data_IF_770338598655
#
_entry.id   IF_770338598655
#
_cell.length_a   1.000
_cell.length_b   1.000
_cell.length_c   1.000
_cell.angle_alpha   90.00
_cell.angle_beta   90.00
_cell.angle_gamma   90.00
#
_symmetry.space_group_name_H-M   'P 1'
#
loop_
_entity.id
_entity.type
_entity.pdbx_description
1 polymer ?
#
# COMPACT_ATOMS: atom_id res chain seq x y z
N UNK A 1 3.31 -84.85 35.56
CA UNK A 1 2.66 -83.75 34.86
C UNK A 1 3.65 -82.42 35.73
N UNK A 2 5.21 -82.14 34.83
CA UNK A 2 6.15 -80.96 34.90
C UNK A 2 5.58 -79.67 35.25
N UNK A 3 6.71 -79.17 36.17
CA UNK A 3 6.63 -77.52 36.33
C UNK A 3 7.18 -76.98 35.15
N UNK A 4 7.71 -75.68 35.20
CA UNK A 4 7.97 -74.48 36.43
C UNK A 4 7.69 -72.99 36.31
N UNK A 5 7.38 -72.49 37.53
CA UNK A 5 8.12 -71.25 37.77
C UNK A 5 7.96 -70.20 36.87
N UNK A 6 6.74 -68.39 36.98
CA UNK A 6 6.87 -67.44 36.50
C UNK A 6 8.27 -66.70 37.03
N UNK A 7 9.59 -66.40 36.45
CA UNK A 7 10.14 -65.30 36.12
C UNK A 7 9.94 -64.14 36.17
N UNK A 8 10.49 -63.09 36.95
CA UNK A 8 10.23 -61.75 36.40
C UNK A 8 11.06 -61.49 36.18
N UNK A 9 10.67 -60.89 34.91
CA UNK A 9 12.06 -59.65 34.06
C UNK A 9 11.75 -58.82 33.67
N UNK A 10 13.42 -57.75 34.30
CA UNK A 10 13.00 -56.44 34.33
C UNK A 10 12.64 -55.29 33.58
N UNK A 11 12.31 -54.17 33.88
CA UNK A 11 12.18 -53.20 33.70
C UNK A 11 13.28 -52.16 32.48
N UNK A 12 13.44 -52.21 31.46
CA UNK A 12 14.36 -51.72 30.68
C UNK A 12 13.26 -50.17 30.27
N UNK A 13 14.20 -49.61 30.81
CA UNK A 13 13.63 -48.04 30.27
C UNK A 13 13.31 -47.55 28.86
N UNK A 14 11.97 -47.72 28.47
CA UNK A 14 12.09 -47.29 27.16
C UNK A 14 12.01 -45.54 26.97
N UNK A 15 12.71 -45.23 26.17
CA UNK A 15 13.68 -43.59 26.08
C UNK A 15 11.85 -42.90 25.72
N UNK A 16 12.04 -41.34 26.71
CA UNK A 16 10.20 -41.07 26.47
C UNK A 16 9.89 -41.08 24.83
N UNK A 17 8.65 -40.82 24.49
CA UNK A 17 8.09 -40.79 22.84
C UNK A 17 8.74 -39.61 22.04
N UNK A 18 9.63 -39.48 21.73
CA UNK A 18 10.05 -37.99 20.79
C UNK A 18 8.86 -37.61 20.17
N UNK A 19 8.59 -36.48 20.35
CA UNK A 19 7.43 -35.47 20.41
C UNK A 19 7.74 -34.88 18.45
N UNK A 20 7.09 -35.49 17.68
CA UNK A 20 7.50 -34.98 15.88
C UNK A 20 6.92 -33.43 16.17
N UNK A 21 7.74 -32.90 15.70
CA UNK A 21 7.28 -31.41 15.37
C UNK A 21 6.33 -31.56 13.85
N UNK A 22 5.91 -30.38 13.85
CA UNK A 22 4.94 -30.20 12.20
C UNK A 22 5.90 -30.02 10.96
N UNK A 23 6.15 -30.65 10.00
CA UNK A 23 6.11 -29.82 8.64
C UNK A 23 6.68 -30.55 7.45
N UNK A 24 6.56 -30.00 6.60
CA UNK A 24 5.54 -30.56 5.46
C UNK A 24 5.77 -31.54 4.37
N UNK A 25 5.40 -32.25 3.85
CA UNK A 25 5.57 -33.34 2.54
C UNK A 25 5.97 -32.98 1.31
N UNK A 26 7.30 -33.18 0.65
CA UNK A 26 7.87 -32.91 0.11
C UNK A 26 8.75 -34.54 -0.06
N UNK A 27 8.93 -35.27 -1.48
CA UNK A 27 9.54 -35.96 -1.75
C UNK A 27 10.95 -36.56 -1.10
N UNK A 28 11.48 -35.26 -1.12
CA UNK A 28 13.09 -35.32 -0.26
C UNK A 28 12.65 -34.40 0.83
N UNK A 29 13.01 -34.72 2.09
CA UNK A 29 12.69 -34.02 3.45
C UNK A 29 14.24 -34.96 4.13
N UNK A 30 14.37 -33.63 4.71
CA UNK A 30 15.91 -33.76 5.41
C UNK A 30 15.26 -34.00 6.95
N UNK A 31 15.71 -34.72 7.55
CA UNK A 31 15.40 -34.57 9.34
C UNK A 31 16.70 -34.19 9.80
N UNK A 32 16.24 -33.24 11.17
CA UNK A 32 17.24 -32.32 11.56
C UNK A 32 16.74 -32.36 12.64
N UNK A 33 17.52 -32.54 14.26
CA UNK A 33 17.64 -32.87 15.70
C UNK A 33 17.87 -31.32 16.33
N UNK A 34 16.74 -31.06 16.64
CA UNK A 34 17.56 -29.35 17.32
C UNK A 34 17.12 -30.05 19.08
N UNK A 35 17.28 -30.03 19.98
CA UNK A 35 17.26 -30.43 21.41
C UNK A 35 16.67 -31.93 21.44
N UNK A 36 15.39 -32.35 22.01
CA UNK A 36 14.62 -33.67 21.93
C UNK A 36 13.83 -33.70 20.88
N UNK A 37 13.66 -33.09 20.04
CA UNK A 37 12.44 -32.43 18.80
C UNK A 37 13.61 -32.99 17.31
N UNK A 38 12.39 -33.20 16.56
CA UNK A 38 12.69 -33.52 14.99
C UNK A 38 12.03 -32.82 14.52
N UNK A 39 12.79 -32.19 13.59
CA UNK A 39 12.08 -31.25 12.39
C UNK A 39 12.25 -31.96 11.25
N UNK A 40 11.57 -32.12 10.05
CA UNK A 40 11.21 -32.45 8.54
C UNK A 40 11.17 -31.34 7.75
N UNK A 41 12.29 -30.64 7.19
CA UNK A 41 12.19 -29.96 5.87
C UNK A 41 12.67 -30.11 4.79
N UNK A 42 12.18 -29.05 3.79
CA UNK A 42 12.91 -29.06 2.13
C UNK A 42 14.06 -28.41 2.41
N UNK A 43 15.18 -29.26 2.13
CA UNK A 43 16.69 -29.08 2.00
C UNK A 43 16.63 -27.36 0.97
N UNK A 44 15.85 -27.62 0.46
CA UNK A 44 16.49 -27.00 -0.93
C UNK A 44 16.58 -25.53 -0.73
N UNK A 45 15.38 -24.63 0.33
CA UNK A 45 15.28 -23.59 0.98
C UNK A 45 16.47 -23.41 1.66
N UNK A 46 16.91 -24.41 2.59
CA UNK A 46 17.75 -24.79 3.81
C UNK A 46 19.67 -23.92 2.83
N UNK A 47 19.26 -24.86 1.79
CA UNK A 47 20.77 -24.91 1.06
C UNK A 47 21.11 -22.97 0.18
N UNK A 48 20.27 -22.95 -0.28
CA UNK A 48 19.98 -21.56 -0.56
C UNK A 48 20.49 -20.42 0.70
N UNK A 49 20.40 -20.53 1.89
CA UNK A 49 20.57 -19.29 2.73
C UNK A 49 21.75 -19.62 3.59
N UNK A 50 22.57 -21.02 3.54
CA UNK A 50 23.40 -21.41 4.14
C UNK A 50 24.35 -22.85 3.41
N UNK A 51 25.73 -22.32 3.76
CA UNK A 51 26.73 -23.84 3.57
C UNK A 51 27.17 -24.56 5.14
N UNK A 52 26.64 -24.00 6.24
CA UNK A 52 26.47 -24.49 7.51
C UNK A 52 26.31 -26.00 7.54
N UNK A 53 25.28 -26.62 7.30
CA UNK A 53 24.97 -27.40 7.22
C UNK A 53 25.32 -28.46 6.36
N UNK A 54 25.85 -29.72 7.12
CA UNK A 54 26.48 -30.38 6.66
C UNK A 54 25.49 -30.98 5.00
N UNK A 55 26.05 -31.59 3.97
CA UNK A 55 25.65 -31.96 2.39
C UNK A 55 25.71 -33.32 3.26
N UNK A 56 23.93 -34.02 3.33
CA UNK A 56 23.86 -35.25 3.64
C UNK A 56 22.03 -35.70 3.92
N UNK A 57 22.02 -36.81 3.40
CA UNK A 57 20.31 -37.02 3.77
C UNK A 57 20.07 -37.43 5.15
N UNK A 58 19.85 -36.43 6.36
CA UNK A 58 19.69 -36.47 7.63
C UNK A 58 18.52 -37.66 7.51
N UNK A 59 18.16 -39.01 7.79
CA UNK A 59 17.00 -39.93 8.18
C UNK A 59 16.70 -39.82 9.84
N UNK A 60 15.51 -40.45 10.09
CA UNK A 60 15.04 -40.52 11.72
C UNK A 60 15.92 -41.21 12.19
N UNK A 61 17.02 -42.06 11.71
CA UNK A 61 17.74 -42.91 12.60
C UNK A 61 19.07 -42.16 12.79
N UNK A 62 19.30 -41.35 11.83
CA UNK A 62 20.46 -40.62 12.08
C UNK A 62 19.89 -38.93 11.03
N UNK A 63 19.61 -38.15 12.48
CA UNK A 63 19.34 -37.43 12.03
C UNK A 63 20.37 -35.71 11.98
N UNK A 64 20.05 -34.69 10.92
CA UNK A 64 21.31 -33.76 11.40
C UNK A 64 20.94 -32.92 12.60
N UNK A 65 22.33 -33.18 13.68
CA UNK A 65 21.86 -32.17 14.55
C UNK A 65 22.40 -31.13 13.98
N UNK A 66 21.76 -29.97 14.85
CA UNK A 66 21.93 -28.80 14.50
C UNK A 66 23.01 -27.93 16.14
N UNK A 67 23.47 -27.24 16.45
CA UNK A 67 24.25 -26.35 17.41
C UNK A 67 22.78 -26.90 17.95
N UNK A 68 23.83 -26.82 19.63
CA UNK A 68 22.77 -26.71 20.11
C UNK A 68 22.50 -25.35 20.98
N UNK A 69 22.98 -24.61 20.81
CA UNK A 69 22.43 -22.96 20.89
C UNK A 69 21.11 -22.63 20.39
N UNK A 70 20.57 -23.41 19.05
CA UNK A 70 19.24 -23.34 18.85
C UNK A 70 18.11 -23.82 18.65
N UNK A 71 17.08 -23.26 19.45
CA UNK A 71 16.30 -23.47 20.45
C UNK A 71 15.30 -24.31 19.87
N UNK A 72 14.48 -25.04 20.18
CA UNK A 72 13.37 -26.13 19.03
C UNK A 72 12.38 -24.89 18.70
N UNK A 73 12.10 -24.19 19.40
CA UNK A 73 10.92 -22.94 18.88
C UNK A 73 11.47 -22.05 17.92
N UNK A 74 12.83 -21.21 18.07
CA UNK A 74 13.00 -20.50 17.39
C UNK A 74 12.87 -21.14 16.25
N UNK A 75 13.85 -22.36 15.96
CA UNK A 75 14.11 -22.79 14.74
C UNK A 75 12.86 -22.94 13.71
N UNK A 76 11.24 -23.47 14.85
CA UNK A 76 9.98 -23.24 14.24
C UNK A 76 9.86 -22.24 13.73
N UNK A 77 9.57 -21.23 14.24
CA UNK A 77 9.51 -19.88 13.55
C UNK A 77 10.48 -19.65 12.84
N UNK A 78 11.62 -19.44 12.75
CA UNK A 78 12.43 -19.81 11.23
C UNK A 78 11.66 -20.44 10.02
N UNK A 79 11.70 -21.86 9.98
CA UNK A 79 10.89 -23.07 9.82
C UNK A 79 9.94 -22.42 8.57
N UNK A 80 8.22 -21.62 9.95
CA UNK A 80 7.27 -21.08 9.07
C UNK A 80 7.69 -20.18 8.33
N UNK A 81 8.38 -19.59 8.31
CA UNK A 81 8.93 -17.73 7.82
C UNK A 81 9.77 -18.03 6.70
N UNK A 82 10.59 -19.61 6.63
CA UNK A 82 10.88 -19.80 5.09
C UNK A 82 10.10 -19.83 4.01
N UNK A 83 9.09 -20.98 4.78
CA UNK A 83 8.11 -22.07 3.75
C UNK A 83 6.74 -21.13 3.20
N UNK A 84 6.40 -19.89 4.62
CA UNK A 84 5.01 -19.08 4.42
C UNK A 84 5.44 -17.86 4.38
N UNK A 85 6.13 -17.19 4.50
CA UNK A 85 6.47 -15.88 4.88
C UNK A 85 6.47 -14.78 6.24
N UNK A 86 5.56 -15.92 7.55
CA UNK A 86 4.86 -15.81 8.20
C UNK A 86 5.14 -16.77 9.55
N UNK A 87 4.04 -16.76 10.43
CA UNK A 87 3.81 -18.11 11.36
C UNK A 87 2.75 -19.05 10.93
N UNK A 88 2.86 -20.24 11.24
CA UNK A 88 1.83 -21.40 10.87
C UNK A 88 0.16 -20.88 10.81
N UNK A 89 0.29 -20.29 11.99
CA UNK A 89 -1.17 -19.77 12.08
C UNK A 89 -1.59 -18.50 11.58
N UNK A 90 -0.73 -17.77 10.83
CA UNK A 90 -0.59 -16.80 9.57
C UNK A 90 -1.01 -15.57 10.39
N UNK A 91 -0.59 -15.20 11.45
CA UNK A 91 -0.18 -14.45 12.45
C UNK A 91 1.34 -13.28 11.77
N UNK A 92 0.80 -11.91 11.58
CA UNK A 92 1.87 -11.28 11.57
C UNK A 92 3.51 -11.49 12.43
N UNK A 93 4.35 -11.48 12.36
CA UNK A 93 5.54 -11.58 13.02
C UNK A 93 5.95 -10.85 13.73
N UNK A 94 5.91 -10.76 15.23
CA UNK A 94 6.39 -10.26 16.58
C UNK A 94 7.79 -9.80 16.35
N UNK A 95 8.08 -8.52 17.14
CA UNK A 95 9.37 -8.44 17.60
C UNK A 95 10.40 -9.63 18.25
N UNK A 96 9.60 -10.71 18.90
CA UNK A 96 9.92 -11.55 19.33
C UNK A 96 10.10 -12.74 18.86
N UNK A 97 9.22 -12.78 17.32
CA UNK A 97 9.63 -13.65 15.97
C UNK A 97 10.84 -13.36 15.12
N UNK A 98 11.23 -11.99 15.23
CA UNK A 98 12.10 -10.91 14.02
C UNK A 98 13.31 -11.57 15.35
N UNK A 99 13.19 -11.52 16.37
CA UNK A 99 14.53 -11.81 16.71
C UNK A 99 15.19 -13.18 17.60
N UNK A 100 14.24 -14.60 17.24
CA UNK A 100 13.97 -15.81 17.61
C UNK A 100 14.81 -16.00 15.93
N UNK A 101 14.18 -15.19 14.66
CA UNK A 101 14.63 -16.00 13.04
C UNK A 101 16.07 -15.08 13.06
N UNK A 102 16.34 -13.81 13.58
CA UNK A 102 17.75 -13.55 13.50
C UNK A 102 19.00 -14.40 14.43
N UNK A 103 18.68 -14.75 15.82
CA UNK A 103 19.41 -15.52 16.50
C UNK A 103 19.60 -17.04 15.67
N UNK A 104 18.51 -17.61 15.11
CA UNK A 104 18.84 -18.83 14.43
C UNK A 104 19.72 -18.63 13.27
N UNK A 105 19.38 -17.71 12.67
CA UNK A 105 20.20 -17.20 10.93
C UNK A 105 21.64 -16.76 11.38
N UNK A 106 21.82 -16.42 12.55
CA UNK A 106 23.29 -16.32 12.58
C UNK A 106 24.14 -17.48 13.19
N UNK A 107 23.36 -18.15 13.75
CA UNK A 107 23.99 -19.33 14.25
C UNK A 107 24.41 -20.22 12.99
N UNK A 108 23.56 -20.32 12.18
CA UNK A 108 23.43 -20.98 10.73
C UNK A 108 23.99 -20.17 9.62
N UNK A 109 24.43 -19.25 9.96
CA UNK A 109 25.13 -18.28 9.02
C UNK A 109 24.30 -17.66 7.37
N UNK A 110 22.91 -17.41 7.69
CA UNK A 110 21.88 -17.31 6.47
C UNK A 110 21.90 -15.42 6.99
N UNK A 111 23.09 -14.86 6.00
CA UNK A 111 23.19 -13.40 6.20
C UNK A 111 21.99 -12.55 5.45
N UNK A 112 21.18 -13.27 4.64
CA UNK A 112 20.08 -12.77 3.34
C UNK A 112 19.28 -12.44 4.72
N UNK A 113 18.65 -13.74 5.23
CA UNK A 113 17.94 -13.69 5.89
C UNK A 113 17.56 -12.75 7.06
N UNK A 114 18.65 -13.25 7.99
CA UNK A 114 19.25 -12.39 8.55
C UNK A 114 19.33 -10.35 8.72
N UNK A 115 19.51 -10.24 7.45
CA UNK A 115 19.80 -8.62 6.91
C UNK A 115 18.26 -8.08 7.11
N UNK A 116 17.07 -9.37 6.31
CA UNK A 116 15.96 -8.71 5.84
C UNK A 116 14.84 -8.90 7.23
N UNK A 117 15.41 -9.95 8.30
CA UNK A 117 14.35 -9.62 9.58
C UNK A 117 15.26 -8.15 10.54
N UNK A 118 16.57 -8.20 10.22
CA UNK A 118 17.23 -6.58 10.77
C UNK A 118 16.55 -5.66 10.35
N UNK A 119 15.81 -5.48 9.08
CA UNK A 119 15.48 -4.33 8.27
C UNK A 119 13.89 -4.15 8.71
N UNK A 120 13.19 -5.58 8.98
CA UNK A 120 11.85 -5.60 9.16
C UNK A 120 12.36 -5.34 10.86
N UNK A 121 13.09 -5.25 11.74
CA UNK A 121 12.78 -4.60 13.12
C UNK A 121 13.40 -3.23 12.70
N UNK A 122 14.05 -2.46 12.27
CA UNK A 122 14.47 -1.36 12.17
C UNK A 122 13.15 -0.49 11.27
N UNK A 123 12.38 -0.97 10.61
CA UNK A 123 11.05 -0.16 10.13
C UNK A 123 10.21 0.44 10.76
N UNK A 124 9.73 -0.74 11.91
CA UNK A 124 8.62 -0.07 12.77
C UNK A 124 8.79 1.14 14.30
N UNK A 125 10.66 0.48 14.45
CA UNK A 125 11.25 1.97 15.23
C UNK A 125 11.47 3.01 14.61
N UNK A 126 12.37 2.89 13.29
CA UNK A 126 12.13 3.97 12.36
C UNK A 126 10.71 4.74 12.06
N UNK A 127 9.55 4.15 11.91
CA UNK A 127 8.64 4.27 11.71
C UNK A 127 7.56 5.38 13.27
N UNK A 128 8.43 4.25 14.29
CA UNK A 128 7.64 5.09 15.35
C UNK A 128 8.49 6.46 15.75
N UNK A 129 9.91 6.77 15.34
CA UNK A 129 10.71 7.73 15.36
C UNK A 129 9.94 8.96 14.45
N UNK A 130 10.28 8.26 13.27
CA UNK A 130 9.62 9.00 11.97
C UNK A 130 8.01 9.66 12.15
N UNK A 131 7.17 8.98 13.12
CA UNK A 131 6.10 9.36 13.83
C UNK A 131 6.00 10.37 15.19
N UNK A 132 6.72 9.96 15.88
CA UNK A 132 6.97 11.07 17.20
C UNK A 132 7.88 12.18 15.91
N UNK A 133 8.70 12.31 15.60
CA UNK A 133 9.32 13.52 14.84
C UNK A 133 8.09 14.29 14.01
N UNK A 134 7.22 13.23 13.54
CA UNK A 134 6.08 13.95 12.60
C UNK A 134 5.04 14.53 13.61
N UNK A 135 5.05 14.05 15.02
CA UNK A 135 4.06 14.46 15.86
C UNK A 135 4.37 16.08 16.76
N UNK A 136 5.68 16.16 16.52
CA UNK A 136 6.39 16.96 17.25
C UNK A 136 7.00 18.50 16.29
N UNK A 137 6.68 17.82 15.01
CA UNK A 137 6.81 18.80 13.52
C UNK A 137 5.08 18.96 13.10
N UNK A 138 4.39 17.95 13.74
CA UNK A 138 2.74 18.85 13.92
C UNK A 138 2.12 19.58 14.92
N UNK A 139 3.18 19.74 16.01
CA UNK A 139 2.96 20.46 17.14
C UNK A 139 3.45 21.67 16.90
N UNK A 140 4.69 22.10 16.23
CA UNK A 140 5.62 22.73 15.77
C UNK A 140 5.42 23.89 14.44
N UNK A 141 4.41 23.19 13.57
CA UNK A 141 3.50 23.62 12.68
C UNK A 141 2.23 23.96 12.49
N UNK A 142 1.91 25.14 11.56
CA UNK A 142 0.95 26.10 11.56
C UNK A 142 0.16 24.56 10.38
N UNK A 143 -1.42 24.58 11.15
CA UNK A 143 -2.17 23.63 10.57
C UNK A 143 -1.88 22.73 8.99
N UNK A 144 -2.13 21.62 9.15
CA UNK A 144 -2.71 20.92 7.79
C UNK A 144 -1.77 21.21 6.53
N UNK A 145 -0.83 20.89 5.71
CA UNK A 145 -0.70 21.57 4.50
C UNK A 145 -1.92 21.38 3.04
N UNK A 146 -2.88 20.77 3.49
CA UNK A 146 -4.09 21.13 2.90
C UNK A 146 -4.37 22.06 2.10
N UNK A 147 -4.88 22.26 0.60
CA UNK A 147 -4.88 23.47 0.34
C UNK A 147 -3.36 24.98 0.92
N UNK A 148 -2.48 24.22 0.84
CA UNK A 148 -1.16 25.42 0.26
C UNK A 148 -1.23 25.58 -1.09
N UNK A 149 -0.97 27.02 -0.90
CA UNK A 149 -1.14 27.88 -2.20
C UNK A 149 -2.33 28.01 -3.00
N UNK A 150 -3.59 27.97 -2.24
CA UNK A 150 -5.13 28.36 -2.51
C UNK A 150 -5.54 29.17 -1.62
N UNK A 151 -4.41 29.73 -0.83
CA UNK A 151 -4.86 30.51 0.09
C UNK A 151 -6.34 31.19 0.11
N UNK A 152 -7.13 31.24 0.87
CA UNK A 152 -8.28 32.48 0.39
C UNK A 152 -7.96 33.87 0.10
N UNK A 153 -7.12 34.34 1.41
CA UNK A 153 -6.97 35.50 1.19
C UNK A 153 -5.71 36.29 0.01
N UNK A 154 -5.68 35.08 -0.75
CA UNK A 154 -4.80 35.64 -1.88
C UNK A 154 -5.92 35.31 -3.40
N UNK A 155 -6.39 34.19 -3.39
CA UNK A 155 -7.25 33.53 -4.64
C UNK A 155 -8.76 33.69 -4.47
N UNK A 156 -9.36 34.34 -3.29
CA UNK A 156 -10.80 34.30 -3.39
C UNK A 156 -11.46 32.65 -2.81
N UNK A 157 -11.96 32.44 -1.98
CA UNK A 157 -12.64 31.46 -1.60
C UNK A 157 -13.02 30.44 -3.08
N UNK A 158 -13.52 31.09 -4.32
CA UNK A 158 -13.90 30.57 -4.82
C UNK A 158 -12.33 30.64 -6.10
N UNK A 159 -12.18 29.94 -7.23
CA UNK A 159 -11.03 30.45 -8.04
C UNK A 159 -10.74 29.11 -9.26
N UNK A 160 -10.22 29.28 -10.54
CA UNK A 160 -9.80 28.77 -11.67
C UNK A 160 -8.50 28.47 -11.48
N UNK A 161 -8.19 27.00 -12.24
CA UNK A 161 -7.21 26.76 -12.71
C UNK A 161 -6.54 26.82 -13.53
N UNK A 162 -5.88 27.71 -13.69
CA UNK A 162 -5.00 27.66 -15.21
C UNK A 162 -3.86 27.51 -15.42
N UNK A 163 -3.71 26.76 -16.61
CA UNK A 163 -2.38 26.45 -17.39
C UNK A 163 -1.74 27.33 -17.48
N UNK A 164 -0.34 27.83 -16.69
CA UNK A 164 0.57 28.63 -16.79
C UNK A 164 1.13 28.93 -18.29
N UNK A 165 0.79 30.38 -18.29
CA UNK A 165 1.29 31.01 -19.84
C UNK A 165 0.38 30.73 -20.80
N UNK A 166 -0.71 30.43 -20.52
CA UNK A 166 -1.90 30.12 -21.45
C UNK A 166 -3.18 30.43 -20.73
N UNK A 167 -4.46 30.14 -21.96
CA UNK A 167 -5.54 31.01 -21.86
C UNK A 167 -6.46 29.43 -21.24
N UNK A 168 -5.96 28.50 -20.85
CA UNK A 168 -6.47 26.98 -20.40
C UNK A 168 -6.80 26.84 -19.31
N UNK A 169 -8.11 26.28 -19.10
CA UNK A 169 -8.47 26.12 -17.61
C UNK A 169 -8.95 24.99 -17.36
N UNK A 170 -8.97 24.60 -16.24
CA UNK A 170 -9.93 22.80 -15.71
C UNK A 170 -11.32 23.46 -15.92
N UNK A 171 -11.77 22.34 -16.31
CA UNK A 171 -13.06 22.89 -16.41
C UNK A 171 -14.32 21.11 -16.38
N UNK A 172 -15.11 21.22 -16.20
CA UNK A 172 -16.06 20.36 -16.33
C UNK A 172 -17.09 20.71 -17.08
N UNK A 173 -16.99 19.74 -18.40
CA UNK A 173 -17.73 20.65 -19.37
C UNK A 173 -19.42 21.05 -19.29
N UNK A 174 -20.07 22.07 -19.26
CA UNK A 174 -21.64 22.30 -19.10
C UNK A 174 -21.90 22.21 -17.58
N UNK A 175 -20.74 21.99 -16.76
CA UNK A 175 -20.82 21.66 -15.46
C UNK A 175 -22.18 20.61 -14.53
N UNK A 176 -21.95 19.61 -15.06
CA UNK A 176 -22.65 18.29 -15.11
C UNK A 176 -22.28 17.75 -14.02
N UNK A 177 -23.55 17.55 -13.36
CA UNK A 177 -23.95 17.37 -11.55
C UNK A 177 -23.63 15.18 -11.33
N UNK A 178 -23.15 15.10 -12.80
CA UNK A 178 -23.21 13.60 -12.66
C UNK A 178 -21.29 13.47 -12.40
N UNK A 179 -21.59 11.93 -11.83
CA UNK A 179 -20.33 11.25 -11.23
C UNK A 179 -19.82 10.84 -11.97
N UNK A 180 -18.54 10.79 -12.09
CA UNK A 180 -17.36 9.78 -13.04
C UNK A 180 -17.03 11.10 -14.41
N UNK A 181 -17.42 12.00 -14.43
CA UNK A 181 -17.17 12.88 -15.55
C UNK A 181 -15.79 13.56 -14.90
N UNK A 182 -14.99 13.43 -16.45
CA UNK A 182 -13.79 13.57 -16.38
C UNK A 182 -13.81 14.89 -16.70
N UNK A 183 -12.65 15.85 -15.44
CA UNK A 183 -12.44 16.98 -15.42
C UNK A 183 -10.86 17.09 -16.47
N UNK A 184 -11.24 18.31 -17.40
CA UNK A 184 -10.66 18.48 -18.13
C UNK A 184 -9.98 20.04 -18.85
N UNK A 185 -9.03 20.36 -19.85
CA UNK A 185 -8.32 21.41 -19.90
C UNK A 185 -8.96 22.07 -21.14
N UNK A 186 -9.58 23.47 -20.86
CA UNK A 186 -10.29 23.82 -21.85
C UNK A 186 -9.63 25.52 -22.11
N UNK A 187 -10.45 25.81 -23.71
CA UNK A 187 -9.97 27.26 -23.79
C UNK A 187 -11.21 28.77 -22.83
N UNK A 188 -10.54 28.90 -21.83
CA UNK A 188 -11.71 29.83 -21.19
C UNK A 188 -12.67 30.77 -21.79
N UNK A 189 -12.43 30.72 -23.45
CA UNK A 189 -13.24 32.17 -23.81
C UNK A 189 -14.54 31.07 -25.02
N UNK A 190 -13.67 29.73 -25.53
CA UNK A 190 -14.36 28.65 -26.02
C UNK A 190 -16.05 28.22 -26.48
N UNK A 191 -16.11 27.80 -24.95
CA UNK A 191 -17.37 26.96 -24.54
C UNK A 191 -18.04 27.67 -24.36
N UNK A 192 -19.20 28.00 -24.27
CA UNK A 192 -20.41 28.22 -24.40
C UNK A 192 -21.43 27.88 -22.66
N UNK A 193 -20.49 27.46 -22.14
CA UNK A 193 -20.42 26.88 -21.00
C UNK A 193 -21.08 27.51 -19.78
N UNK A 194 -21.59 27.51 -18.70
CA UNK A 194 -21.47 28.55 -17.61
C UNK A 194 -20.35 28.74 -17.04
N UNK A 195 -20.27 30.05 -16.51
CA UNK A 195 -19.14 30.63 -16.06
C UNK A 195 -18.28 29.16 -14.60
N UNK A 196 -19.70 28.99 -14.23
CA UNK A 196 -19.46 27.75 -13.06
C UNK A 196 -18.30 26.61 -13.10
N UNK A 197 -18.86 26.35 -14.49
CA UNK A 197 -18.63 24.36 -14.92
C UNK A 197 -16.38 24.96 -14.93
N UNK A 198 -16.15 26.30 -15.08
CA UNK A 198 -14.41 26.46 -14.64
C UNK A 198 -14.13 26.84 -12.92
N UNK A 199 -15.09 26.92 -12.05
CA UNK A 199 -14.91 27.09 -10.87
C UNK A 199 -14.80 26.57 -10.02
N UNK A 200 -13.52 26.44 -8.95
CA UNK A 200 -13.52 25.39 -8.11
C UNK A 200 -13.02 25.93 -6.32
N UNK A 201 -13.26 24.96 -5.92
CA UNK A 201 -12.45 25.75 -4.24
C UNK A 201 -12.01 24.37 -3.33
N UNK A 202 -11.25 25.04 -2.47
CA UNK A 202 -10.60 23.47 -1.27
C UNK A 202 -11.61 23.59 -0.22
N UNK A 203 -11.93 22.27 -0.02
CA UNK A 203 -13.02 22.26 1.08
C UNK A 203 -12.02 22.29 2.27
N UNK A 204 -12.88 22.25 3.60
CA UNK A 204 -11.76 21.74 4.92
C UNK A 204 -11.18 20.87 5.26
N UNK A 205 -11.26 19.71 4.25
CA UNK A 205 -10.75 18.12 4.19
C UNK A 205 -9.40 18.54 3.33
N UNK A 206 -9.21 19.28 2.52
CA UNK A 206 -8.27 19.40 1.91
C UNK A 206 -8.55 19.10 -0.12
N UNK A 207 -10.03 18.59 -0.07
CA UNK A 207 -10.49 18.22 -1.36
C UNK A 207 -10.55 19.45 -2.42
N UNK A 208 -10.33 19.04 -3.08
CA UNK A 208 -10.93 20.23 -4.71
C UNK A 208 -12.36 19.81 -4.75
N UNK A 209 -13.20 20.85 -5.07
CA UNK A 209 -14.06 20.30 -5.32
C UNK A 209 -14.68 21.45 -6.69
N UNK A 210 -15.31 20.80 -7.37
CA UNK A 210 -15.91 21.49 -8.40
C UNK A 210 -17.20 22.54 -8.23
N UNK A 211 -17.52 23.69 -8.63
CA UNK A 211 -18.54 24.73 -7.54
C UNK A 211 -19.82 24.50 -8.32
N UNK A 212 -19.93 24.59 -9.80
CA UNK A 212 -21.21 24.12 -10.20
C UNK A 212 -21.52 23.07 -10.16
N UNK A 213 -21.28 21.87 -10.11
CA UNK A 213 -21.99 20.69 -9.64
C UNK A 213 -22.00 20.33 -8.19
N UNK A 214 -20.70 20.95 -7.30
CA UNK A 214 -21.24 20.66 -5.72
C UNK A 214 -20.07 19.20 -5.72
N UNK A 215 -19.69 18.55 -6.20
CA UNK A 215 -18.85 16.89 -6.39
C UNK A 215 -17.52 17.62 -5.83
N UNK A 216 -16.85 16.65 -5.09
CA UNK A 216 -15.12 16.86 -4.95
C UNK A 216 -14.68 16.07 -6.64
N UNK A 217 -13.54 16.75 -6.71
CA UNK A 217 -12.58 15.46 -7.70
C UNK A 217 -11.91 14.80 -6.97
N UNK A 218 -11.76 13.65 -7.53
CA UNK A 218 -11.27 12.42 -7.05
C UNK A 218 -10.13 12.07 -8.30
N UNK A 219 -9.41 10.89 -7.96
CA UNK A 219 -8.60 10.25 -9.12
C UNK A 219 -9.37 8.94 -9.26
N UNK A 220 -8.87 8.79 -10.37
CA UNK A 220 -9.27 7.08 -10.47
C UNK A 220 -8.11 6.97 -11.52
N UNK A 221 -7.99 6.06 -11.81
CA UNK A 221 -6.24 5.58 -12.74
C UNK A 221 -5.72 6.66 -13.32
N UNK A 222 -5.06 7.65 -12.59
CA UNK A 222 -4.63 8.99 -12.79
C UNK A 222 -5.59 10.13 -13.46
N UNK A 223 -6.64 9.52 -13.86
CA UNK A 223 -7.48 10.33 -14.41
C UNK A 223 -8.25 11.25 -13.16
N UNK A 224 -8.82 12.63 -13.20
CA UNK A 224 -9.25 13.64 -12.56
C UNK A 224 -10.95 13.72 -12.88
N UNK A 225 -11.76 12.80 -11.51
CA UNK A 225 -13.26 12.62 -12.27
C UNK A 225 -13.58 13.54 -10.78
N UNK A 226 -14.76 13.67 -11.22
CA UNK A 226 -16.09 14.31 -10.78
C UNK A 226 -16.65 12.89 -9.76
N UNK A 227 -16.69 13.43 -7.94
CA UNK A 227 -17.12 12.34 -7.00
C UNK A 227 -18.03 13.21 -6.16
N UNK A 228 -19.27 11.89 -5.60
CA UNK A 228 -20.06 12.36 -4.50
C UNK A 228 -19.12 12.32 -3.29
N UNK A 229 -19.64 13.23 -2.40
CA UNK A 229 -18.79 12.52 -0.60
C UNK A 229 -19.78 11.20 -0.87
N UNK A 230 -19.13 10.37 -0.17
CA UNK A 230 -19.73 8.70 0.24
C UNK A 230 -18.89 8.68 1.84
N UNK A 231 -19.85 7.76 2.67
CA UNK A 231 -19.05 7.14 3.82
C UNK A 231 -17.54 6.45 3.52
N UNK A 232 -16.60 7.21 3.75
CA UNK A 232 -14.96 6.42 4.32
C UNK A 232 -15.77 4.71 4.47
N UNK A 233 -15.63 3.87 3.73
CA UNK A 233 -15.01 2.55 4.23
C UNK A 233 -13.90 1.97 5.26
N UNK A 234 -14.16 1.50 6.07
CA UNK A 234 -12.92 0.86 7.05
C UNK A 234 -11.92 0.22 6.22
N UNK A 235 -12.39 -0.74 5.00
CA UNK A 235 -11.32 -1.00 4.21
C UNK A 235 -11.81 -0.48 2.92
N UNK A 236 -10.16 0.02 2.56
CA UNK A 236 -10.04 0.84 1.26
C UNK A 236 -10.62 -0.22 0.14
N UNK A 237 -11.69 0.60 -0.56
CA UNK A 237 -11.93 0.43 -1.88
C UNK A 237 -12.02 1.37 -3.05
N UNK A 238 -12.32 1.15 -3.93
CA UNK A 238 -12.50 1.93 -5.05
C UNK A 238 -13.75 2.43 -5.35
N UNK A 239 -14.79 2.09 -4.63
CA UNK A 239 -16.08 3.04 -4.58
C UNK A 239 -16.25 3.86 -3.10
N UNK A 240 -14.91 3.30 -2.11
CA UNK A 240 -15.53 4.49 -0.93
C UNK A 240 -14.26 4.56 -0.09
N UNK A 241 -12.78 5.37 -1.01
CA UNK A 241 -12.08 5.60 -0.09
C UNK A 241 -11.78 7.00 -0.32
N UNK A 242 -11.06 7.88 1.23
CA UNK A 242 -10.83 9.27 1.51
C UNK A 242 -10.12 9.89 -0.32
N UNK A 243 -11.14 11.10 -0.08
CA UNK A 243 -10.94 12.04 -1.61
C UNK A 243 -9.30 12.33 -1.22
N UNK A 244 -8.51 12.25 -2.12
CA UNK A 244 -7.49 13.19 -2.40
C UNK A 244 -6.61 14.74 -1.69
N UNK A 245 -5.99 14.98 -1.00
CA UNK A 245 -5.73 16.43 -1.07
C UNK A 245 -4.75 17.02 -2.22
N UNK A 246 -5.27 18.53 -2.28
CA UNK A 246 -4.91 19.38 -3.12
C UNK A 246 -3.99 20.16 -2.48
N UNK A 247 -2.55 20.68 -3.19
CA UNK A 247 -1.70 21.79 -2.86
C UNK A 247 -1.30 22.28 -4.32
N UNK A 248 -1.13 23.99 -4.41
CA UNK A 248 -0.29 24.28 -4.95
C UNK A 248 1.41 24.75 -4.70
N UNK A 249 2.32 24.37 -4.72
CA UNK A 249 3.56 24.42 -4.41
C UNK A 249 4.38 24.62 -5.48
N UNK A 250 4.99 25.99 -5.80
CA UNK A 250 5.94 26.70 -6.80
C UNK A 250 5.06 26.15 -8.11
N UNK A 251 4.03 26.42 -8.61
CA UNK A 251 3.12 26.61 -9.59
C UNK A 251 2.72 25.31 -9.96
N UNK A 252 3.03 24.15 -8.98
CA UNK A 252 2.50 22.44 -9.55
C UNK A 252 1.63 22.10 -8.35
N UNK A 253 0.56 21.69 -9.01
CA UNK A 253 -0.88 20.97 -8.11
C UNK A 253 -0.04 19.79 -7.70
N UNK A 254 0.05 19.54 -6.64
CA UNK A 254 0.33 18.20 -5.98
C UNK A 254 -0.92 18.02 -5.27
N UNK A 255 -0.55 16.23 -5.44
CA UNK A 255 -2.07 15.62 -5.31
C UNK A 255 -1.08 14.68 -4.15
N UNK A 256 -2.13 14.84 -3.07
CA UNK A 256 -1.73 13.37 -1.89
C UNK A 256 -3.18 12.80 -1.53
N UNK A 257 -2.55 11.45 -1.74
CA UNK A 257 -3.20 10.27 -1.41
C UNK A 257 -3.58 10.25 -0.14
N UNK A 258 -4.91 9.67 0.17
CA UNK A 258 -4.88 9.48 1.47
C UNK A 258 -5.41 7.60 1.64
N UNK A 259 -4.94 6.90 0.67
CA UNK A 259 -5.57 5.89 0.17
C UNK A 259 -4.37 5.18 -1.09
N UNK A 260 -4.27 3.93 -1.28
CA UNK A 260 -3.58 3.57 -2.15
C UNK A 260 -4.60 3.98 -3.61
N UNK A 261 -3.81 4.64 -4.59
CA UNK A 261 -4.67 5.12 -5.96
C UNK A 261 -4.63 3.72 -6.90
N UNK A 262 -3.87 3.05 -6.80
CA UNK A 262 -3.66 1.72 -7.70
C UNK A 262 -4.04 0.81 -7.71
N UNK A 263 -5.04 0.87 -7.12
CA UNK A 263 -6.58 -0.24 -7.05
C UNK A 263 -6.70 -1.62 -7.57
N UNK A 264 -5.43 -2.29 -7.08
CA UNK A 264 -5.32 -3.78 -7.12
C UNK A 264 -4.99 -4.67 -5.39
N UNK A 265 -6.43 -4.81 -5.25
CA UNK A 265 -7.05 -5.92 -4.02
C UNK A 265 -5.87 -6.19 -3.23
N UNK A 266 -5.18 -4.84 -2.54
CA UNK A 266 -3.86 -5.22 -1.46
C UNK A 266 -4.23 -4.52 -0.29
N UNK A 267 -3.78 -5.18 0.61
CA UNK A 267 -3.81 -4.76 2.18
C UNK A 267 -2.80 -3.90 2.38
N UNK A 268 -3.06 -2.73 3.79
CA UNK A 268 -2.11 -1.98 3.88
C UNK A 268 -1.32 -1.95 4.89
N UNK A 269 -0.26 -3.17 4.60
CA UNK A 269 0.78 -4.08 5.62
C UNK A 269 1.66 -2.98 5.35
N UNK A 270 2.39 -2.05 5.92
CA UNK A 270 3.80 -1.83 6.71
C UNK A 270 4.36 -1.35 5.39
N UNK A 271 4.68 0.39 5.03
CA UNK A 271 4.76 0.78 4.19
C UNK A 271 6.56 0.42 3.66
N UNK A 272 6.77 -0.20 2.83
CA UNK A 272 8.31 -0.43 2.94
C UNK A 272 8.89 0.63 1.78
N UNK A 273 9.87 1.04 1.49
CA UNK A 273 10.63 1.79 0.40
C UNK A 273 9.87 1.30 -1.35
N UNK A 274 9.16 2.17 -1.90
CA UNK A 274 8.46 1.79 -2.68
C UNK A 274 7.23 2.49 -3.08
N UNK A 275 6.16 2.16 -1.32
CA UNK A 275 4.89 2.40 -1.33
C UNK A 275 4.18 3.76 -2.07
N UNK A 276 3.49 3.94 -2.88
CA UNK A 276 2.80 5.19 -3.22
C UNK A 276 2.84 6.02 -2.18
N UNK A 277 2.71 6.23 -1.04
CA UNK A 277 2.60 6.98 -0.07
C UNK A 277 3.72 7.87 0.54
N UNK A 278 4.73 6.87 -0.37
CA UNK A 278 6.35 7.86 0.12
C UNK A 278 6.43 8.58 -1.38
N UNK A 279 5.57 8.44 -2.50
CA UNK A 279 5.40 9.14 -3.66
C UNK A 279 5.23 10.40 -3.46
N UNK A 280 5.38 11.46 -4.93
CA UNK A 280 5.09 12.57 -4.82
C UNK A 280 4.39 12.83 -5.99
N UNK A 281 2.79 13.15 -5.82
CA UNK A 281 2.39 13.55 -7.72
C UNK A 281 1.42 14.74 -7.72
N UNK A 282 1.60 14.47 -9.08
CA UNK A 282 1.91 16.25 -9.67
C UNK A 282 0.52 16.43 -10.61
N UNK A 283 0.12 17.22 -11.04
CA UNK A 283 -1.01 17.14 -12.10
C UNK A 283 -0.37 17.77 -13.36
N UNK A 284 -0.75 16.89 -14.67
CA UNK A 284 0.13 16.89 -15.67
C UNK A 284 -0.85 17.59 -16.92
N UNK A 285 -0.46 18.50 -17.59
CA UNK A 285 -1.29 18.17 -19.08
C UNK A 285 -0.53 17.65 -20.28
N UNK A 286 -1.03 17.91 -20.88
CA UNK A 286 -0.42 17.08 -21.99
C UNK A 286 0.33 15.71 -22.80
N UNK A 287 -0.06 14.64 -21.34
CA UNK A 287 0.72 13.87 -21.24
C UNK A 287 0.37 12.93 -22.17
N UNK A 288 1.48 11.91 -22.55
CA UNK A 288 1.98 11.05 -24.07
C UNK A 288 1.03 9.52 -23.32
N UNK A 289 0.90 9.61 -22.06
CA UNK A 289 0.43 8.03 -21.33
C UNK A 289 -0.82 8.63 -21.73
N UNK A 290 -1.40 7.21 -22.24
CA UNK A 290 -2.90 6.87 -22.22
C UNK A 290 -3.82 6.20 -20.96
N UNK A 291 -4.99 6.30 -20.81
CA UNK A 291 -5.56 6.27 -19.60
C UNK A 291 -6.69 5.51 -19.99
N UNK A 292 -7.64 4.87 -18.82
CA UNK A 292 -8.81 3.89 -18.79
C UNK A 292 -9.93 5.40 -17.78
N UNK A 293 -10.93 5.28 -18.61
CA UNK A 293 -11.80 5.36 -18.03
C UNK A 293 -12.94 4.44 -17.11
N UNK A 294 -12.99 4.32 -15.75
CA UNK A 294 -13.84 3.15 -15.60
C UNK A 294 -15.17 3.56 -15.57
N UNK A 295 -16.05 2.83 -15.87
CA UNK A 295 -17.83 2.51 -16.28
C UNK A 295 -17.94 2.31 -14.87
N UNK A 296 -19.32 2.38 -14.54
CA UNK A 296 -19.96 2.49 -12.97
C UNK A 296 -19.96 0.98 -12.64
N UNK A 297 -20.00 0.12 -13.89
CA UNK A 297 -20.07 -1.79 -13.63
C UNK A 297 -18.78 -2.17 -12.91
N UNK A 298 -17.31 -1.53 -13.62
CA UNK A 298 -15.77 -1.76 -12.68
C UNK A 298 -15.87 -1.85 -10.87
N UNK A 299 -17.29 -0.64 -10.80
CA UNK A 299 -17.27 -0.50 -9.19
C UNK A 299 -18.35 -1.22 -8.70
N UNK A 300 -18.97 -2.12 -9.52
CA UNK A 300 -20.02 -2.58 -9.03
C UNK A 300 -20.02 -3.70 -7.91
N UNK A 301 -18.42 -4.46 -7.59
CA UNK A 301 -18.92 -5.02 -6.28
C UNK A 301 -19.32 -4.37 -5.36
N UNK A 302 -18.68 -2.99 -5.00
CA UNK A 302 -18.28 -2.34 -3.94
C UNK A 302 -19.59 -1.17 -3.84
N UNK A 303 -20.77 -1.15 -4.80
CA UNK A 303 -21.68 -0.68 -4.37
C UNK A 303 -22.77 -1.11 -3.66
N UNK A 304 -22.72 -0.66 -2.63
CA UNK A 304 -24.52 -1.07 -1.62
C UNK A 304 -25.30 -1.76 -2.40
N UNK A 305 -26.10 -2.42 -2.28
CA UNK A 305 -27.36 -2.34 -3.48
C UNK A 305 -28.33 -1.34 -2.84
N UNK A 306 -28.37 -0.84 -1.70
CA UNK A 306 -29.30 0.09 -1.36
C UNK A 306 -29.00 1.79 -2.42
N UNK A 307 -28.12 1.88 -2.96
CA UNK A 307 -27.96 2.86 -3.70
C UNK A 307 -27.69 2.79 -4.88
N UNK A 308 -27.35 1.29 -5.40
CA UNK A 308 -27.14 0.47 -6.46
C UNK A 308 -28.33 1.33 -7.69
N UNK A 309 -27.96 2.08 -8.65
CA UNK A 309 -28.80 2.70 -9.54
C UNK A 309 -29.71 3.95 -9.04
N UNK A 310 -29.29 4.71 -8.16
CA UNK A 310 -30.16 6.18 -7.56
C UNK A 310 -29.04 6.87 -8.08
N UNK A 311 -27.96 7.20 -8.51
CA UNK A 311 -27.15 8.07 -9.41
C UNK A 311 -26.89 8.51 -10.46
N UNK A 312 -26.96 9.02 -11.71
CA UNK A 312 -26.32 9.09 -12.43
C UNK A 312 -24.85 8.69 -13.14
N UNK A 313 -24.26 8.32 -13.65
CA UNK A 313 -23.22 8.16 -13.83
C UNK A 313 -22.29 7.95 -15.20
N UNK A 314 -21.46 8.76 -15.23
CA UNK A 314 -21.18 8.73 -16.62
C UNK A 314 -19.66 9.86 -16.77
N UNK A 315 -18.91 9.41 -18.00
CA UNK A 315 -17.41 8.99 -17.78
C UNK A 315 -16.96 10.45 -19.11
N UNK A 316 -17.81 10.59 -19.81
CA UNK A 316 -17.79 11.59 -20.93
C UNK A 316 -16.19 10.88 -21.61
N UNK A 317 -15.79 10.45 -21.49
CA UNK A 317 -14.43 10.04 -22.01
C UNK A 317 -13.80 10.52 -23.28
N UNK A 318 -12.65 11.47 -22.84
CA UNK A 318 -12.53 11.75 -24.24
C UNK A 318 -10.65 12.17 -24.31
N UNK A 319 -10.36 11.51 -24.96
CA UNK A 319 -8.90 10.61 -25.18
C UNK A 319 -8.10 12.21 -25.83
N UNK A 320 -8.48 13.00 -26.48
CA UNK A 320 -7.82 14.40 -27.09
C UNK A 320 -6.80 14.42 -26.15
N UNK A 321 -5.22 14.46 -26.46
CA UNK A 321 -4.09 15.10 -25.77
C UNK A 321 -4.21 16.06 -25.45
N UNK A 322 -4.54 17.37 -26.37
CA UNK A 322 -4.78 18.38 -26.12
C UNK A 322 -5.51 18.91 -24.89
N UNK A 323 -6.31 18.48 -24.49
CA UNK A 323 -7.58 18.54 -23.24
C UNK A 323 -7.31 17.55 -21.89
N UNK A 324 -6.19 16.65 -21.98
CA UNK A 324 -5.77 15.86 -21.41
C UNK A 324 -5.21 16.50 -20.09
N UNK A 325 -5.27 15.69 -18.88
CA UNK A 325 -5.20 16.20 -17.50
C UNK A 325 -4.72 15.07 -16.77
N UNK A 326 -3.95 14.47 -16.53
CA UNK A 326 -3.89 13.61 -15.26
C UNK A 326 -2.57 13.45 -14.37
N UNK A 327 -3.16 12.29 -13.45
CA UNK A 327 -1.99 12.74 -12.03
C UNK A 327 -0.61 11.92 -12.30
N UNK A 328 0.78 12.36 -11.90
CA UNK A 328 1.49 11.55 -12.52
C UNK A 328 2.43 11.77 -11.53
N UNK A 329 3.41 10.44 -11.03
CA UNK A 329 4.83 10.74 -10.07
C UNK A 329 5.22 11.38 -10.46
N UNK A 330 5.94 12.07 -9.65
CA UNK A 330 7.15 12.85 -9.69
C UNK A 330 8.22 12.58 -9.80
N UNK A 331 9.22 12.25 -10.23
CA UNK A 331 10.32 11.67 -10.38
C UNK A 331 11.82 12.66 -10.34
N UNK A 332 11.06 14.06 -10.38
CA UNK A 332 12.01 14.99 -10.21
C UNK A 332 12.35 15.71 -11.23
N UNK A 333 11.75 17.33 -11.85
CA UNK A 333 12.43 18.08 -12.13
C UNK A 333 11.14 19.06 -12.04
N UNK A 334 11.82 20.36 -11.42
CA UNK A 334 10.29 21.44 -10.76
C UNK A 334 10.62 22.61 -11.99
N UNK A 335 9.78 22.35 -12.77
CA UNK A 335 9.43 24.02 -13.40
C UNK A 335 8.91 23.37 -15.26
N UNK A 336 8.67 22.12 -15.74
CA UNK A 336 8.17 21.56 -16.64
C UNK A 336 6.86 22.86 -16.95
N UNK A 337 6.44 22.91 -18.37
CA UNK A 337 5.55 23.83 -18.84
C UNK A 337 3.82 23.06 -18.33
N UNK A 338 4.61 21.33 -18.46
CA UNK A 338 3.36 20.43 -18.24
C UNK A 338 2.99 20.32 -16.95
N UNK A 339 3.71 20.76 -16.09
CA UNK A 339 3.02 20.86 -14.42
C UNK A 339 3.03 22.35 -14.02
N UNK A 340 3.17 23.40 -14.84
CA UNK A 340 2.98 24.65 -14.51
C UNK A 340 1.61 25.06 -14.50
N UNK A 341 0.94 25.17 -13.39
CA UNK A 341 -0.52 26.30 -13.44
C UNK A 341 -0.16 27.13 -12.39
N UNK A 342 -1.44 28.12 -12.59
CA UNK A 342 -1.52 29.56 -11.80
C UNK A 342 -2.88 29.14 -11.43
N UNK A 343 -3.30 29.79 -10.14
CA UNK A 343 -4.91 30.29 -9.43
C UNK A 343 -5.44 31.86 -10.23
N UNK A 344 -6.13 31.52 -10.87
CA UNK A 344 -6.89 33.07 -11.31
C UNK A 344 -8.11 33.09 -10.48
N UNK A 345 -8.39 34.28 -9.97
CA UNK A 345 -9.53 34.16 -9.53
C UNK A 345 -10.92 34.44 -10.52
N UNK A 346 -12.29 33.73 -9.92
CA UNK A 346 -13.18 33.35 -10.18
C UNK A 346 -13.98 34.95 -10.67
N UNK A 347 -14.69 35.22 -11.82
CA UNK A 347 -15.26 35.97 -12.07
C UNK A 347 -16.17 36.13 -11.16
N UNK A 348 -16.38 38.23 -11.07
CA UNK A 348 -17.45 38.70 -10.10
C UNK A 348 -18.69 38.49 -10.46
N UNK A 349 -19.22 37.38 -9.95
CA UNK A 349 -20.55 37.56 -10.77
C UNK A 349 -21.42 38.91 -10.60
#
# INVERSE_FOLDING_TARGET
>A
MSSPTSTAFDTADSPPPLTLSRHYASDVLTVFKVEDKLFRFDRELLDQETNTIPRGVGSKEDPIELDHRIKAADLEILLDFLKLGTRHDRRPLEVFDWTSIIAVCCILGMERIQKLACESLLDPQKALLDQQKRLLDQQNAPVSSAGVGFERDTHNLHFRIRAKGTKRVLNNLNAWKTEGTQVKLRDEKGDKGSLDSMVFFIASSGALHHSGSGLAVDVVDDVLVLRRHRPVSSDSNPWSHPLPEFSLVNSQIRVKFLSDPAMKGCTDNLYPKGSWATKNFVLARNTEKDFHMHPISDFSPWIPPAVAGTFDYKTDAQHDKDIRVLVEESTGDFGDERTSWEIVPAPST
#
